data_IF_008774258447
#
_entry.id   IF_008774258447
#
_cell.length_a   1.000
_cell.length_b   1.000
_cell.length_c   1.000
_cell.angle_alpha   90.00
_cell.angle_beta   90.00
_cell.angle_gamma   90.00
#
_symmetry.space_group_name_H-M   'P 1'
#
loop_
_entity.id
_entity.type
_entity.pdbx_description
1 polymer ?
#
# COMPACT_ATOMS: atom_id res chain seq x y z
N UNK A 1 -17.38 -11.36 37.66
CA UNK A 1 -16.32 -10.10 37.40
C UNK A 1 -14.96 -10.26 35.76
N UNK A 2 -16.02 -9.88 35.22
CA UNK A 2 -15.13 -9.76 33.89
C UNK A 2 -13.53 -9.28 33.16
N UNK A 3 -13.52 -9.65 32.32
CA UNK A 3 -11.50 -9.08 31.87
C UNK A 3 -10.76 -10.29 32.39
N UNK A 4 -10.13 -11.08 31.57
CA UNK A 4 -9.50 -10.92 30.31
C UNK A 4 -9.42 -12.02 29.75
N UNK A 5 -9.71 -11.84 28.55
CA UNK A 5 -9.54 -12.76 27.73
C UNK A 5 -8.46 -12.22 26.69
N UNK A 6 -7.57 -13.53 26.72
CA UNK A 6 -5.81 -13.31 26.32
C UNK A 6 -5.87 -13.32 24.87
N UNK A 7 -5.23 -12.54 24.71
CA UNK A 7 -5.13 -12.03 22.84
C UNK A 7 -4.51 -13.59 22.02
N UNK A 8 -5.19 -14.66 22.08
CA UNK A 8 -4.96 -15.69 21.09
C UNK A 8 -5.75 -15.55 20.27
N UNK A 9 -5.80 -14.94 18.99
CA UNK A 9 -6.11 -15.31 17.65
C UNK A 9 -4.91 -15.12 17.26
N UNK A 10 -3.77 -16.15 17.20
CA UNK A 10 -2.63 -16.00 15.83
C UNK A 10 -3.36 -15.43 14.52
N UNK A 11 -2.88 -14.71 14.48
CA UNK A 11 -3.19 -13.54 13.07
C UNK A 11 -2.01 -14.04 12.21
N UNK A 12 -1.95 -14.34 10.68
CA UNK A 12 -1.21 -15.02 9.81
C UNK A 12 -0.28 -13.38 9.77
N UNK A 13 0.83 -14.05 9.65
CA UNK A 13 2.07 -12.91 9.53
C UNK A 13 2.17 -13.12 8.02
N UNK A 14 1.58 -12.38 6.70
CA UNK A 14 1.74 -12.86 5.52
C UNK A 14 1.39 -11.53 4.71
N UNK A 15 0.89 -10.37 5.46
CA UNK A 15 0.43 -9.26 4.52
C UNK A 15 1.26 -7.89 4.81
N UNK A 16 2.20 -7.79 4.15
CA UNK A 16 3.27 -6.67 4.28
C UNK A 16 2.28 -5.69 2.98
N UNK A 17 1.19 -5.61 3.10
CA UNK A 17 0.50 -5.26 2.26
C UNK A 17 1.06 -3.61 1.34
N UNK A 18 1.85 -3.90 0.10
CA UNK A 18 2.42 -2.58 -0.83
C UNK A 18 1.42 -1.89 -1.21
N UNK A 19 0.88 -0.97 -1.41
CA UNK A 19 0.24 -0.10 -2.26
C UNK A 19 0.69 1.19 -2.85
N UNK A 20 0.42 1.99 -4.27
CA UNK A 20 0.64 2.53 -5.01
C UNK A 20 0.07 3.96 -3.97
N UNK A 21 0.58 4.92 -3.70
CA UNK A 21 -0.14 6.34 -3.21
C UNK A 21 0.35 7.46 -4.41
N UNK A 22 -1.11 8.30 -4.61
CA UNK A 22 -1.10 9.40 -5.32
C UNK A 22 -0.40 10.50 -4.41
N UNK A 23 0.36 11.52 -4.65
CA UNK A 23 0.90 12.25 -4.08
C UNK A 23 0.40 13.63 -5.11
N UNK A 24 -0.36 14.64 -5.00
CA UNK A 24 -0.78 15.87 -5.80
C UNK A 24 0.22 16.95 -5.32
N UNK A 25 0.76 18.00 -5.61
CA UNK A 25 1.25 18.44 -5.35
C UNK A 25 1.17 19.83 -6.97
N UNK A 26 0.51 21.06 -6.65
CA UNK A 26 0.59 22.08 -7.28
C UNK A 26 1.79 22.91 -7.49
N UNK A 27 2.51 23.27 -8.48
CA UNK A 27 3.51 23.78 -8.66
C UNK A 27 3.68 25.05 -9.87
N UNK A 28 4.20 25.70 -10.14
CA UNK A 28 3.81 27.20 -11.21
C UNK A 28 2.73 26.82 -11.66
N UNK A 29 1.77 27.03 -11.07
CA UNK A 29 0.09 26.78 -11.88
C UNK A 29 0.18 25.79 -12.47
N UNK A 30 0.53 24.46 -12.33
CA UNK A 30 0.33 23.67 -12.96
C UNK A 30 -0.03 22.24 -11.61
N UNK A 31 -0.59 21.02 -12.13
CA UNK A 31 -0.97 20.01 -10.74
C UNK A 31 -0.23 18.76 -11.54
N UNK A 32 0.61 18.60 -10.31
CA UNK A 32 1.38 17.52 -10.80
C UNK A 32 1.41 16.46 -9.74
N UNK A 33 0.99 14.92 -10.78
CA UNK A 33 0.47 13.76 -9.78
C UNK A 33 1.90 13.32 -9.55
N UNK A 34 2.94 12.82 -8.38
CA UNK A 34 3.85 11.83 -8.20
C UNK A 34 3.60 11.00 -7.31
N UNK A 35 3.94 9.68 -7.86
CA UNK A 35 3.70 8.69 -7.18
C UNK A 35 4.44 7.98 -6.38
N UNK A 36 4.03 7.26 -5.04
CA UNK A 36 4.87 6.65 -4.12
C UNK A 36 4.38 5.04 -4.31
N UNK A 37 5.68 4.72 -3.85
CA UNK A 37 5.39 2.56 -3.38
C UNK A 37 5.41 2.70 -1.78
N UNK A 38 4.53 2.65 -0.86
CA UNK A 38 4.49 2.39 0.18
C UNK A 38 4.07 1.01 0.89
N UNK A 39 4.55 0.56 1.97
CA UNK A 39 4.91 -0.65 2.74
C UNK A 39 3.69 -0.57 4.09
N UNK A 40 2.68 -1.22 4.00
CA UNK A 40 1.55 -1.24 5.61
C UNK A 40 2.21 -2.31 5.93
N UNK A 41 3.31 -1.73 7.33
CA UNK A 41 3.99 -3.21 8.27
C UNK A 41 3.50 -3.02 9.46
N UNK A 42 3.40 -3.99 10.43
CA UNK A 42 2.97 -3.89 11.58
C UNK A 42 4.03 -3.53 12.58
N UNK A 43 3.70 -2.53 13.44
CA UNK A 43 4.61 -2.06 14.80
C UNK A 43 3.63 -3.48 15.89
N UNK A 44 4.45 -3.15 17.17
CA UNK A 44 3.66 -3.59 18.01
C UNK A 44 2.35 -2.50 18.81
N UNK A 45 2.53 -1.33 18.35
CA UNK A 45 1.38 -0.13 18.68
C UNK A 45 0.13 0.00 17.46
N UNK A 46 0.53 -1.21 16.63
CA UNK A 46 -0.18 -1.68 15.45
C UNK A 46 -0.20 -1.04 13.99
N UNK A 47 -0.53 -1.29 13.13
CA UNK A 47 0.00 -1.06 11.97
C UNK A 47 0.23 0.37 11.52
N UNK A 48 1.20 0.84 10.61
CA UNK A 48 2.15 1.72 10.10
C UNK A 48 2.66 1.78 8.57
N UNK A 49 2.81 2.99 7.74
CA UNK A 49 2.77 2.98 6.56
C UNK A 49 3.90 3.40 6.56
N UNK A 50 4.79 2.96 5.17
CA UNK A 50 6.15 3.53 5.22
C UNK A 50 6.49 3.91 3.92
N UNK A 51 7.10 4.96 3.37
CA UNK A 51 7.38 4.67 1.91
C UNK A 51 8.71 4.09 1.77
N UNK A 52 8.46 3.23 0.84
CA UNK A 52 9.74 2.27 0.05
C UNK A 52 10.22 2.94 -1.09
N UNK A 53 9.67 3.57 -1.92
CA UNK A 53 10.64 4.13 -2.91
C UNK A 53 9.59 5.23 -3.67
N UNK A 54 9.66 6.22 -4.47
CA UNK A 54 9.18 7.81 -5.19
C UNK A 54 9.15 6.67 -6.63
N UNK A 55 8.08 6.82 -6.93
CA UNK A 55 8.05 6.65 -8.23
C UNK A 55 7.95 7.49 -9.68
N UNK A 56 7.88 8.87 -9.31
CA UNK A 56 7.92 9.62 -9.96
C UNK A 56 6.53 10.31 -10.43
N UNK A 57 6.83 10.84 -12.00
CA UNK A 57 5.54 10.79 -12.42
C UNK A 57 5.43 9.37 -13.10
N UNK A 58 4.23 9.17 -13.43
CA UNK A 58 3.73 8.11 -14.11
C UNK A 58 2.50 8.36 -15.49
N UNK A 59 2.47 8.33 -16.57
CA UNK A 59 2.14 8.72 -17.31
C UNK A 59 0.81 7.72 -17.70
N UNK A 60 0.15 8.11 -18.90
CA UNK A 60 -1.13 6.86 -19.11
C UNK A 60 -0.98 5.60 -19.38
N UNK A 61 -0.06 4.92 -19.79
CA UNK A 61 0.63 3.78 -20.01
C UNK A 61 1.39 3.09 -18.71
N UNK A 62 2.02 4.18 -18.20
CA UNK A 62 2.78 3.15 -17.00
C UNK A 62 1.49 3.05 -15.81
N UNK A 63 0.21 3.57 -16.04
CA UNK A 63 -0.41 3.53 -15.10
C UNK A 63 -1.70 2.29 -15.52
N UNK A 64 -1.70 1.83 -16.91
CA UNK A 64 -2.34 0.69 -17.31
C UNK A 64 -1.59 -0.54 -16.97
N UNK A 65 -0.30 -0.96 -16.79
CA UNK A 65 0.91 -1.40 -16.46
C UNK A 65 0.88 -1.71 -15.32
N UNK A 66 0.65 -0.77 -13.85
CA UNK A 66 0.21 -1.19 -12.78
C UNK A 66 -0.74 -1.62 -12.64
N UNK A 67 -1.99 -1.04 -13.22
CA UNK A 67 -3.48 -1.66 -13.20
C UNK A 67 -3.14 -3.34 -13.37
N UNK A 68 -2.77 -3.49 -14.57
CA UNK A 68 -2.71 -5.08 -15.29
C UNK A 68 -2.00 -6.35 -14.11
N UNK A 69 -0.79 -5.64 -13.54
CA UNK A 69 0.10 -6.11 -12.61
C UNK A 69 -0.68 -5.88 -11.04
N UNK A 70 -1.89 -5.19 -10.94
CA UNK A 70 -2.58 -5.50 -9.57
C UNK A 70 -3.42 -6.36 -9.46
N UNK A 71 -4.15 -6.33 -10.79
CA UNK A 71 -5.29 -7.05 -11.11
C UNK A 71 -4.45 -8.83 -11.45
N UNK A 72 -3.41 -8.69 -11.83
CA UNK A 72 -3.03 -10.41 -11.83
C UNK A 72 -2.81 -10.91 -10.93
N UNK A 73 -2.02 -10.10 -10.00
CA UNK A 73 -1.94 -10.27 -8.40
C UNK A 73 -3.07 -10.79 -7.44
N UNK A 74 -4.49 -10.05 -7.50
CA UNK A 74 -5.31 -10.32 -6.77
C UNK A 74 -5.79 -12.06 -7.21
N UNK A 75 -5.71 -12.48 -8.39
CA UNK A 75 -5.78 -13.68 -8.90
C UNK A 75 -5.18 -15.01 -8.49
N UNK A 76 -3.64 -14.26 -8.15
CA UNK A 76 -2.55 -15.62 -8.02
C UNK A 76 -2.82 -15.50 -6.11
N UNK A 77 -3.60 -14.47 -5.50
CA UNK A 77 -3.33 -15.02 -4.31
C UNK A 77 -4.89 -15.55 -3.47
N UNK A 78 -5.45 -16.15 -4.53
CA UNK A 78 -6.90 -16.86 -4.40
C UNK A 78 -6.92 -18.39 -4.77
N UNK A 79 -6.00 -18.95 -4.71
CA UNK A 79 -5.70 -20.43 -4.87
C UNK A 79 -4.74 -21.25 -3.94
#
# INVERSE_FOLDING_TARGET
MKTFWVAKIFRSDKNQDMFIRPINVTKNGKRHAYWSLVESHRTERGPRQRVVAYLGKIDEAGRLGIQQVADDATITNQQ
#
